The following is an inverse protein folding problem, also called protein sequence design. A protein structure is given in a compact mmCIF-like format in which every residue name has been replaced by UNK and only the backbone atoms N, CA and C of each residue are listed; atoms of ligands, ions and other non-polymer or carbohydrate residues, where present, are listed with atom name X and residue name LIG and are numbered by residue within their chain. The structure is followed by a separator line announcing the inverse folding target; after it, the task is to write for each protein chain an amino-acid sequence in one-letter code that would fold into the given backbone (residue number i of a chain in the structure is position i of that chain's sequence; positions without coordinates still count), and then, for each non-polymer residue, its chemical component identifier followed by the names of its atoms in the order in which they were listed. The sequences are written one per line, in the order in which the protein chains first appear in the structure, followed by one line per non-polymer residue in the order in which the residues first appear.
data_IF_196127140740
#
_entry.id   IF_196127140740
#
_cell.length_a   1.000
_cell.length_b   1.000
_cell.length_c   1.000
_cell.angle_alpha   90.00
_cell.angle_beta   90.00
_cell.angle_gamma   90.00
#
_symmetry.space_group_name_H-M   'P 1'
#
loop_
_entity.id
_entity.type
_entity.pdbx_description
1 polymer ?
#
# COMPACT_ATOMS: atom_id res chain seq x y z
N UNK A 1 -9.89 -6.58 12.11
CA UNK A 1 -9.60 -6.22 10.97
C UNK A 1 -8.68 -6.55 10.57
N UNK A 2 -7.04 -5.83 11.08
CA UNK A 2 -5.36 -6.30 10.60
C UNK A 2 -5.41 -7.77 10.16
N UNK A 3 -5.64 -8.61 11.11
CA UNK A 3 -6.14 -10.19 10.36
C UNK A 3 -6.94 -10.18 8.97
N UNK A 4 -7.97 -10.27 9.05
CA UNK A 4 -8.83 -9.99 8.06
C UNK A 4 -7.40 -9.24 6.72
N UNK A 5 -7.26 -8.33 7.45
CA UNK A 5 -6.96 -7.46 5.90
C UNK A 5 -5.55 -8.23 5.51
N UNK A 6 -4.49 -8.69 6.35
CA UNK A 6 -3.41 -9.30 6.12
C UNK A 6 -3.67 -11.18 5.01
N UNK A 7 -5.05 -11.82 5.76
CA UNK A 7 -5.22 -12.97 4.64
C UNK A 7 -5.79 -12.64 3.90
N UNK A 8 -6.58 -11.21 2.96
CA UNK A 8 -6.89 -10.74 1.80
C UNK A 8 -8.09 -11.08 2.29
N UNK A 9 -9.04 -11.16 3.00
CA UNK A 9 -10.46 -11.53 3.54
C UNK A 9 -11.35 -10.02 3.26
N UNK A 10 -11.46 -9.48 1.84
CA UNK A 10 -12.55 -8.43 1.41
C UNK A 10 -14.00 -8.37 2.73
N UNK A 11 -14.10 -9.35 1.86
CA UNK A 11 -15.84 -9.45 2.77
C UNK A 11 -16.19 -9.40 3.96
N UNK A 12 -14.91 -9.86 4.93
CA UNK A 12 -15.04 -9.95 6.27
C UNK A 12 -14.96 -8.09 6.87
N UNK A 13 -13.67 -7.73 5.91
CA UNK A 13 -13.46 -6.25 6.19
C UNK A 13 -15.05 -5.36 5.57
N UNK A 14 -15.61 -5.72 4.85
CA UNK A 14 -17.10 -5.19 4.42
C UNK A 14 -17.93 -5.35 5.25
N UNK A 15 -18.13 -6.20 5.70
CA UNK A 15 -18.88 -6.47 7.01
C UNK A 15 -18.83 -6.11 8.50
N UNK A 16 -17.72 -5.95 8.01
CA UNK A 16 -16.94 -5.14 9.95
C UNK A 16 -17.08 -3.29 9.90
N UNK A 17 -17.00 -3.12 8.43
CA UNK A 17 -17.21 -1.90 7.95
C UNK A 17 -18.60 -1.81 8.36
N UNK A 18 -19.72 -2.45 7.61
CA UNK A 18 -21.14 -2.15 7.88
C UNK A 18 -21.66 -2.10 9.58
N UNK A 19 -21.06 -3.11 10.34
CA UNK A 19 -21.22 -3.21 11.63
C UNK A 19 -20.83 -1.96 12.28
N UNK A 20 -19.60 -1.41 11.85
CA UNK A 20 -19.65 0.20 12.25
C UNK A 20 -19.99 1.59 12.20
N UNK A 21 -20.70 1.59 11.16
CA UNK A 21 -22.07 1.87 10.48
C UNK A 21 -23.39 1.84 11.84
N UNK A 22 -23.39 0.47 12.12
CA UNK A 22 -24.73 0.25 12.94
C UNK A 22 -23.98 1.08 14.51
N UNK A 23 -23.56 1.26 14.73
CA UNK A 23 -22.78 1.74 16.08
C UNK A 23 -22.64 1.23 17.44
N UNK A 24 -22.69 -0.41 16.55
CA UNK A 24 -21.85 -1.25 17.64
C UNK A 24 -19.81 -1.86 17.35
N UNK A 25 -19.43 -0.91 18.39
CA UNK A 25 -18.37 -1.09 18.36
C UNK A 25 -16.84 -0.22 17.23
N UNK A 26 -16.26 0.40 17.65
CA UNK A 26 -15.28 0.70 16.95
C UNK A 26 -14.22 0.10 16.43
N UNK A 27 -13.99 -1.30 16.09
CA UNK A 27 -13.54 -2.03 15.51
C UNK A 27 -12.28 -1.21 14.57
N UNK A 28 -10.73 -1.35 15.54
CA UNK A 28 -9.39 -0.98 15.75
C UNK A 28 -9.04 -1.29 14.14
N UNK A 29 -9.15 -0.70 13.14
CA UNK A 29 -7.60 -0.66 12.15
C UNK A 29 -7.06 0.01 12.31
N UNK A 30 -5.02 -0.67 12.08
CA UNK A 30 -4.43 0.02 12.26
C UNK A 30 -3.31 0.06 11.03
N UNK A 31 -2.47 0.52 11.20
CA UNK A 31 -1.53 0.65 9.64
C UNK A 31 -1.00 -0.49 9.27
N UNK A 32 -0.84 -1.80 10.26
CA UNK A 32 -0.58 -3.09 10.50
C UNK A 32 -1.84 -3.61 9.25
N UNK A 33 -3.25 -3.24 9.00
CA UNK A 33 -3.99 -3.80 8.13
C UNK A 33 -3.49 -3.54 6.62
N UNK A 34 -3.20 -2.06 6.51
CA UNK A 34 -2.65 -1.81 5.11
C UNK A 34 -1.30 -2.59 4.67
N UNK A 35 -0.58 -2.24 5.88
CA UNK A 35 0.86 -2.68 5.42
C UNK A 35 0.88 -5.10 5.47
N UNK A 36 0.02 -5.54 6.36
CA UNK A 36 -0.36 -6.60 5.91
C UNK A 36 -1.11 -7.56 4.88
N UNK A 37 -1.74 -6.48 4.01
CA UNK A 37 -2.36 -6.79 2.76
C UNK A 37 -1.07 -6.53 2.02
N UNK A 38 -0.60 -5.39 2.06
CA UNK A 38 0.61 -5.29 1.17
C UNK A 38 1.74 -6.72 0.77
N UNK A 39 2.17 -6.83 2.16
CA UNK A 39 2.81 -7.76 2.54
C UNK A 39 2.13 -9.02 1.64
N UNK A 40 1.10 -9.13 1.69
CA UNK A 40 0.51 -10.61 0.73
C UNK A 40 -0.08 -10.65 -0.56
N UNK A 41 0.33 -9.22 -0.98
CA UNK A 41 0.02 -8.78 -2.37
C UNK A 41 -1.96 -8.67 -2.20
N UNK A 42 -2.51 -8.24 -1.58
CA UNK A 42 -4.37 -8.38 -1.56
C UNK A 42 -4.31 -6.94 -1.75
N UNK A 43 -3.88 -6.40 -3.24
CA UNK A 43 -3.99 -5.22 -3.28
C UNK A 43 -5.55 -4.72 -3.72
N UNK A 44 -6.81 -5.59 -3.69
CA UNK A 44 -8.10 -5.22 -3.42
C UNK A 44 -8.27 -4.91 -2.04
N UNK A 45 -7.72 -5.81 -0.85
CA UNK A 45 -7.94 -5.20 0.30
C UNK A 45 -7.28 -3.63 0.94
N UNK A 46 -5.89 -3.34 0.21
CA UNK A 46 -5.39 -2.25 -0.09
C UNK A 46 -6.15 -1.12 -0.15
N UNK A 47 -6.35 -1.31 -1.65
CA UNK A 47 -7.20 -0.55 -2.34
C UNK A 47 -8.73 -0.05 -1.47
N UNK A 48 -9.31 -0.90 -0.86
CA UNK A 48 -10.37 -1.01 0.15
C UNK A 48 -9.71 -0.37 1.38
N UNK A 49 -9.10 -0.36 2.18
CA UNK A 49 -8.39 0.13 3.16
C UNK A 49 -8.27 1.60 3.06
N UNK A 50 -7.34 1.85 1.99
CA UNK A 50 -7.39 3.28 1.65
C UNK A 50 -9.23 3.94 1.31
N UNK A 51 -9.44 3.76 0.62
CA UNK A 51 -10.90 4.26 0.69
C UNK A 51 -11.88 4.36 1.62
N UNK A 52 -11.51 3.64 2.72
CA UNK A 52 -12.90 3.53 4.10
C UNK A 52 -11.93 4.06 5.28
N UNK A 53 -10.81 4.05 5.05
CA UNK A 53 -10.07 4.25 6.69
C UNK A 53 -8.83 5.14 6.10
N UNK A 54 -8.64 5.81 7.35
CA UNK A 54 -8.07 7.17 7.26
C UNK A 54 -5.72 7.20 8.23
N UNK A 55 -6.14 5.71 8.81
CA UNK A 55 -4.96 5.35 9.29
C UNK A 55 -3.46 5.24 8.08
N UNK A 56 -4.10 4.57 7.34
CA UNK A 56 -2.78 4.73 6.18
C UNK A 56 -1.78 3.52 6.42
N UNK A 57 -1.17 3.53 6.00
CA UNK A 57 0.35 2.34 5.90
C UNK A 57 1.65 3.26 6.16
N UNK A 58 2.82 1.99 6.38
CA UNK A 58 4.15 2.88 7.01
C UNK A 58 4.62 2.57 5.19
N UNK A 59 6.03 2.52 5.88
CA UNK A 59 6.87 2.09 4.38
C UNK A 59 7.02 1.10 3.97
N UNK A 60 6.86 -0.24 5.40
CA UNK A 60 6.83 -1.28 5.30
C UNK A 60 5.82 -2.04 4.28
N UNK A 61 4.58 -1.68 4.06
CA UNK A 61 3.95 -1.94 3.14
C UNK A 61 4.19 -1.73 1.47
N UNK A 62 5.26 -0.90 1.02
CA UNK A 62 5.68 -1.07 -0.10
C UNK A 62 7.06 -1.99 0.17
N UNK A 63 8.21 -2.02 0.88
CA UNK A 63 9.22 -2.46 1.20
C UNK A 63 8.37 -3.59 1.40
N UNK A 64 7.83 -4.11 1.81
CA UNK A 64 7.29 -6.00 2.00
C UNK A 64 6.90 -6.28 0.55
N UNK A 65 5.76 -5.52 -0.26
CA UNK A 65 5.38 -5.72 -0.92
C UNK A 65 6.53 -5.82 -2.02
N UNK A 66 7.45 -5.15 -2.42
CA UNK A 66 8.68 -4.98 -3.41
C UNK A 66 9.72 -6.34 -3.05
N UNK A 67 9.65 -6.66 -1.84
CA UNK A 67 10.71 -7.97 -1.51
C UNK A 67 9.98 -9.11 -1.62
N UNK A 68 8.05 -9.09 -1.96
CA UNK A 68 8.15 -10.19 -2.44
C UNK A 68 7.15 -10.19 -3.55
N UNK A 69 7.68 -9.08 -4.95
CA UNK A 69 7.63 -9.27 -6.08
C UNK A 69 6.03 -8.88 -6.58
N UNK A 70 5.32 -8.44 -6.19
CA UNK A 70 3.89 -7.87 -5.95
C UNK A 70 4.34 -6.00 -6.87
N UNK A 71 4.27 -6.46 -7.68
CA UNK A 71 4.34 -5.21 -8.79
C UNK A 71 3.22 -4.20 -8.63
N UNK A 72 2.51 -4.57 -8.84
CA UNK A 72 0.67 -4.41 -8.78
C UNK A 72 0.52 -3.49 -7.67
N UNK A 73 0.48 -3.78 -6.27
CA UNK A 73 0.78 -3.12 -5.25
C UNK A 73 1.97 -2.09 -5.10
N UNK A 74 2.93 -2.54 -5.84
CA UNK A 74 3.93 -1.42 -5.44
C UNK A 74 3.90 -0.32 -6.14
N UNK A 75 3.23 -0.39 -7.23
CA UNK A 75 2.52 0.88 -8.32
C UNK A 75 1.58 1.33 -7.83
N UNK A 76 0.58 0.71 -7.03
CA UNK A 76 -0.81 1.44 -6.62
C UNK A 76 -0.25 1.94 -5.42
N UNK A 77 0.92 1.61 -3.96
CA UNK A 77 1.34 2.41 -3.45
C UNK A 77 2.18 3.60 -3.61
N UNK A 78 3.05 3.55 -5.07
CA UNK A 78 3.30 4.55 -5.37
C UNK A 78 2.39 5.66 -5.65
N UNK A 79 1.56 5.48 -6.61
CA UNK A 79 0.30 6.30 -7.28
C UNK A 79 -0.12 7.13 -6.25
N UNK A 80 -0.60 6.27 -4.54
CA UNK A 80 -1.79 6.76 -4.29
C UNK A 80 -1.31 7.24 -2.22
N UNK A 81 0.22 6.71 -2.51
CA UNK A 81 0.70 6.94 -0.82
C UNK A 81 1.37 8.09 -0.90
N UNK A 82 2.06 8.86 0.37
CA UNK A 82 3.18 9.28 0.03
C UNK A 82 4.63 9.10 1.14
N UNK A 83 4.34 7.89 1.71
CA UNK A 83 5.14 7.66 2.71
C UNK A 83 6.56 7.35 2.19
N UNK A 84 6.08 7.28 0.55
CA UNK A 84 7.73 6.77 0.00
C UNK A 84 8.51 5.33 0.15
N UNK A 85 8.62 4.45 -0.47
CA UNK A 85 10.36 3.35 0.04
C UNK A 85 11.07 3.35 0.75
N UNK A 86 11.57 2.97 1.15
CA UNK A 86 12.85 2.99 2.25
C UNK A 86 13.97 2.23 0.97
N UNK A 87 15.16 2.44 0.75
CA UNK A 87 16.62 1.33 0.11
C UNK A 87 15.84 -0.15 0.05
N UNK A 88 15.21 -0.65 1.49
CA UNK A 88 15.08 -2.13 1.51
C UNK A 88 13.83 -2.49 0.65
N UNK A 89 13.05 -1.69 -0.07
CA UNK A 89 12.35 -1.82 -1.25
C UNK A 89 12.68 -2.39 -2.09
N UNK A 90 14.23 -2.08 -2.80
CA UNK A 90 15.07 -2.65 -4.03
C UNK A 90 15.87 -3.54 -3.87
N UNK A 91 16.88 -3.22 -2.35
CA UNK A 91 17.16 -4.64 -1.44
C UNK A 91 16.86 -5.79 -1.90
N UNK A 92 15.54 -5.79 -1.22
CA UNK A 92 14.39 -6.43 -0.92
C UNK A 92 13.81 -7.77 -2.42
N UNK A 93 13.77 -6.89 -3.58
CA UNK A 93 13.29 -7.08 -4.64
C UNK A 93 14.47 -7.82 -5.10
N UNK A 94 15.38 -6.92 -4.98
CA UNK A 94 16.92 -7.62 -5.56
C UNK A 94 17.36 -8.80 -5.20
N UNK A 95 17.25 -9.39 -3.93
CA UNK A 95 17.36 -10.71 -3.28
C UNK A 95 16.84 -11.64 -3.92
N UNK A 96 15.37 -11.75 -4.09
CA UNK A 96 14.69 -13.27 -4.62
C UNK A 96 14.76 -13.08 -6.10
N UNK A 97 15.24 -11.83 -6.87
CA UNK A 97 15.64 -11.69 -8.17
C UNK A 97 14.22 -11.09 -8.66
N UNK A 98 13.14 -10.21 -8.23
CA UNK A 98 12.19 -9.56 -8.57
C UNK A 98 12.52 -8.43 -9.37
N UNK A 99 12.82 -9.27 -11.01
CA UNK A 99 13.37 -7.74 -11.90
C UNK A 99 12.39 -6.81 -12.10
N UNK A 100 11.32 -7.72 -12.24
CA UNK A 100 10.31 -6.55 -12.44
C UNK A 100 9.93 -5.46 -11.64
N UNK A 101 10.15 -5.53 -10.50
CA UNK A 101 9.84 -4.54 -9.52
C UNK A 101 11.31 -3.71 -9.47
N UNK A 102 12.61 -4.37 -9.65
CA UNK A 102 13.73 -3.61 -9.47
C UNK A 102 13.93 -2.72 -10.34
N UNK A 103 13.35 -2.91 -11.60
CA UNK A 103 13.20 -2.37 -12.71
C UNK A 103 12.29 -1.08 -12.57
N UNK A 104 11.15 -1.40 -12.04
CA UNK A 104 9.94 -0.44 -11.81
C UNK A 104 10.59 0.84 -10.71
N UNK A 105 11.03 0.15 -10.03
CA UNK A 105 11.58 0.64 -8.67
C UNK A 105 13.02 1.89 -9.11
N UNK A 106 13.43 1.29 -10.14
CA UNK A 106 14.66 2.45 -10.62
C UNK A 106 14.08 2.86 -11.06
N UNK A 107 13.66 2.75 -12.45
CA UNK A 107 12.79 3.98 -13.23
C UNK A 107 11.72 5.19 -12.32
N UNK A 108 11.14 4.84 -11.48
CA UNK A 108 10.72 5.94 -10.48
C UNK A 108 10.79 6.53 -9.39
N UNK A 109 12.03 5.38 -8.90
CA UNK A 109 12.51 6.47 -7.93
C UNK A 109 13.53 7.43 -7.98
N UNK A 110 13.68 8.66 -7.64
CA UNK A 110 14.27 10.16 -8.04
C UNK A 110 15.51 10.31 -7.50
N UNK A 111 16.31 8.81 -6.87
CA UNK A 111 17.47 8.81 -6.87
C UNK A 111 18.27 8.25 -7.30
N UNK A 112 18.08 8.27 -8.89
CA UNK A 112 19.04 8.05 -9.93
C UNK A 112 19.17 9.65 -11.12
N UNK A 113 19.98 10.25 -11.13
CA UNK A 113 19.78 11.19 -11.68
C UNK A 113 18.85 12.67 -11.71
N UNK A 114 19.59 13.68 -11.12
CA UNK A 114 18.99 15.37 -11.39
C UNK A 114 18.18 15.48 -12.08
N UNK A 115 17.50 16.48 -11.08
CA UNK A 115 16.91 17.76 -11.57
C UNK A 115 15.69 17.48 -12.79
N UNK A 116 14.45 17.66 -11.91
CA UNK A 116 13.22 18.00 -12.32
C UNK A 116 12.59 16.95 -13.75
N UNK A 117 11.57 16.01 -13.07
CA UNK A 117 10.80 15.31 -13.29
C UNK A 117 9.23 14.93 -13.02
N UNK A 118 8.59 15.95 -12.50
CA UNK A 118 7.62 16.28 -13.07
C UNK A 118 6.79 15.46 -11.40
N UNK A 119 6.89 16.24 -10.50
CA UNK A 119 5.85 15.57 -9.60
C UNK A 119 4.00 16.49 -10.25
N UNK A 120 3.69 15.80 -11.29
CA UNK A 120 2.66 15.78 -12.08
C UNK A 120 1.19 15.00 -11.90
N UNK A 121 0.30 15.06 -10.35
CA UNK A 121 -1.09 15.30 -10.57
C UNK A 121 -1.64 15.43 -9.37
N UNK A 122 -2.01 16.70 -9.03
CA UNK A 122 -3.52 16.50 -8.64
C UNK A 122 -3.77 15.83 -7.68
N UNK A 123 -3.42 16.00 -6.31
CA UNK A 123 -4.26 14.62 -5.10
C UNK A 123 -5.19 14.80 -4.31
N UNK A 124 -5.99 16.00 -4.37
CA UNK A 124 -7.23 16.26 -3.83
C UNK A 124 -8.31 16.13 -5.05
N UNK A 125 -9.29 15.08 -4.70
CA UNK A 125 -10.68 15.34 -4.60
C UNK A 125 -10.80 15.48 -3.50
N UNK A 126 -11.59 17.13 -3.53
CA UNK A 126 -12.45 17.56 -2.51
C UNK A 126 -13.94 16.96 -2.98
N UNK A 127 -14.10 16.05 -2.43
CA UNK A 127 -15.66 15.79 -2.23
C UNK A 127 -16.17 16.71 -0.89
N UNK A 128 -16.85 17.36 -1.64
CA UNK A 128 -17.90 18.64 -0.65
C UNK A 128 -19.64 17.75 -0.74
#
# INVERSE_FOLDING_TARGET
MDTAAKYGHLDVLKYFHELQLSGETRLQCTENAMDGAAQNGHLSVVQYLHHNRAEGCTTAAMDQAAAHGYLDVVKWLHQYRTEDCTRAAMDGAALPGHLEVVQWLHENRAEGCSSYGQRSHDRTPRYG
#
